data_IF_722262468603
#
_entry.id   IF_722262468603
#
_cell.length_a   1.000
_cell.length_b   1.000
_cell.length_c   1.000
_cell.angle_alpha   90.00
_cell.angle_beta   90.00
_cell.angle_gamma   90.00
#
_symmetry.space_group_name_H-M   'P 1'
#
loop_
_entity.id
_entity.type
_entity.pdbx_description
1 polymer ?
#
# COMPACT_ATOMS: atom_id res chain seq x y z
N UNK A 1 96.54 -17.53 4.69
CA UNK A 1 96.66 -16.82 6.37
C UNK A 1 96.24 -15.50 6.18
N UNK A 2 95.42 -15.06 7.39
CA UNK A 2 94.10 -13.96 8.27
C UNK A 2 92.88 -14.08 7.94
N UNK A 3 92.61 -14.49 9.01
CA UNK A 3 90.68 -15.15 9.38
C UNK A 3 90.84 -13.74 9.77
N UNK A 4 89.29 -13.37 9.55
CA UNK A 4 88.63 -11.82 9.67
C UNK A 4 87.67 -12.32 10.25
N UNK A 5 87.59 -12.29 11.68
CA UNK A 5 86.05 -11.95 12.59
C UNK A 5 85.05 -11.01 11.99
N UNK A 6 83.95 -11.52 11.42
CA UNK A 6 82.80 -10.24 11.50
C UNK A 6 81.94 -10.58 12.51
N UNK A 7 82.12 -9.74 13.34
CA UNK A 7 80.99 -9.30 14.23
C UNK A 7 79.41 -8.88 13.64
N UNK A 8 78.21 -9.46 14.25
CA UNK A 8 76.83 -9.61 13.90
C UNK A 8 76.58 -9.05 15.02
N UNK A 9 75.82 -7.54 14.69
CA UNK A 9 75.09 -6.83 15.70
C UNK A 9 73.85 -7.19 15.38
N UNK A 10 73.13 -8.06 16.69
CA UNK A 10 71.61 -7.97 16.17
C UNK A 10 70.78 -6.90 16.83
N UNK A 11 70.00 -6.57 15.54
CA UNK A 11 69.14 -5.47 16.24
C UNK A 11 67.91 -6.30 16.18
N UNK A 12 67.67 -5.98 17.44
CA UNK A 12 66.26 -6.24 17.75
C UNK A 12 65.32 -5.08 17.38
N UNK A 13 64.26 -5.70 16.11
CA UNK A 13 62.91 -4.60 15.60
C UNK A 13 62.00 -5.13 16.54
N UNK A 14 61.28 -4.46 17.50
CA UNK A 14 59.98 -4.27 18.31
C UNK A 14 58.98 -4.13 16.88
N UNK A 15 58.02 -5.00 16.41
CA UNK A 15 57.05 -4.89 15.94
C UNK A 15 55.93 -4.88 16.98
N UNK A 16 55.86 -3.27 16.34
CA UNK A 16 54.35 -2.67 17.50
C UNK A 16 52.92 -3.25 16.23
N UNK A 17 52.29 -4.76 16.64
CA UNK A 17 51.18 -4.95 15.99
C UNK A 17 49.71 -4.01 16.65
N UNK A 18 49.72 -3.27 16.39
CA UNK A 18 48.17 -2.42 16.15
C UNK A 18 47.40 -3.14 15.50
N UNK A 19 46.35 -4.02 16.70
CA UNK A 19 44.97 -4.42 16.49
C UNK A 19 44.19 -3.34 16.16
N UNK A 20 43.83 -3.25 15.01
CA UNK A 20 42.35 -2.15 14.38
C UNK A 20 41.63 -3.10 14.69
N UNK A 21 40.44 -3.26 15.98
CA UNK A 21 39.64 -3.58 16.30
C UNK A 21 38.63 -3.07 14.90
N UNK A 22 38.26 -3.73 13.67
CA UNK A 22 37.02 -3.85 13.21
C UNK A 22 35.93 -3.75 13.77
N UNK A 23 35.29 -2.44 14.26
CA UNK A 23 34.24 -2.71 14.50
C UNK A 23 32.74 -3.07 13.63
N UNK A 24 32.53 -3.78 13.14
CA UNK A 24 31.86 -4.49 12.47
C UNK A 24 30.49 -4.11 13.00
N UNK A 25 29.87 -2.74 12.81
CA UNK A 25 28.56 -2.65 13.53
C UNK A 25 27.79 -3.46 12.52
N UNK A 26 27.41 -4.36 13.15
CA UNK A 26 26.09 -5.39 12.85
C UNK A 26 24.93 -4.63 13.15
N UNK A 27 24.41 -4.21 11.77
CA UNK A 27 23.26 -3.63 11.90
C UNK A 27 22.32 -4.40 12.09
N UNK A 28 21.76 -4.36 13.52
CA UNK A 28 20.59 -4.93 13.95
C UNK A 28 19.48 -5.37 13.15
N UNK A 29 19.30 -6.63 12.27
CA UNK A 29 18.24 -6.87 11.76
C UNK A 29 16.69 -6.81 12.62
N UNK A 30 16.07 -6.15 12.12
CA UNK A 30 14.74 -5.84 12.24
C UNK A 30 14.14 -6.87 13.08
N UNK A 31 13.50 -6.44 14.24
CA UNK A 31 12.95 -7.46 15.03
C UNK A 31 12.04 -8.19 13.93
N UNK A 32 11.24 -10.00 13.38
CA UNK A 32 10.78 -10.28 12.83
C UNK A 32 9.39 -9.68 12.92
N UNK A 33 8.65 -8.75 12.59
CA UNK A 33 7.06 -8.24 13.13
C UNK A 33 6.07 -9.22 13.77
N UNK A 34 5.61 -8.95 14.85
CA UNK A 34 4.69 -9.64 15.39
C UNK A 34 3.45 -9.81 15.27
N UNK A 35 2.46 -10.84 14.71
CA UNK A 35 1.51 -11.16 14.85
C UNK A 35 1.46 -11.64 12.96
N UNK A 36 0.66 -10.85 12.05
CA UNK A 36 0.70 -11.19 10.58
C UNK A 36 1.33 -11.24 9.83
N UNK A 37 2.07 -11.68 8.79
CA UNK A 37 3.42 -11.63 8.59
C UNK A 37 3.28 -10.88 6.77
N UNK A 38 2.25 -11.49 6.39
CA UNK A 38 1.58 -11.48 4.79
C UNK A 38 0.95 -10.35 4.36
N UNK A 39 1.35 -9.16 3.74
CA UNK A 39 0.51 -8.04 3.26
C UNK A 39 0.19 -8.25 2.03
N UNK A 40 -1.02 -8.00 1.43
CA UNK A 40 -1.86 -7.88 0.08
C UNK A 40 -1.69 -6.29 -0.15
N UNK A 41 -1.38 -6.00 -1.08
CA UNK A 41 -1.67 -4.48 -1.41
C UNK A 41 -2.67 -4.28 -2.48
N UNK A 42 -3.75 -3.90 -2.93
CA UNK A 42 -4.38 -3.50 -3.78
C UNK A 42 -4.55 -2.43 -4.63
N UNK A 43 -4.23 -1.84 -5.16
CA UNK A 43 -4.20 -0.30 -6.27
C UNK A 43 -5.35 0.30 -6.17
N UNK A 44 -5.95 1.92 -6.44
CA UNK A 44 -7.42 2.39 -7.49
C UNK A 44 -7.18 2.16 -8.80
N UNK A 45 -8.38 2.85 -8.70
CA UNK A 45 -8.47 3.03 -10.34
C UNK A 45 -8.02 4.33 -10.98
N UNK A 46 -7.05 4.25 -12.24
CA UNK A 46 -6.51 5.09 -12.72
C UNK A 46 -5.06 4.91 -12.29
N UNK A 47 -4.55 4.11 -11.56
CA UNK A 47 -3.31 4.27 -11.20
C UNK A 47 -2.94 2.45 -11.87
N UNK A 48 -1.26 1.96 -10.75
CA UNK A 48 -1.26 0.62 -10.86
C UNK A 48 -0.31 0.44 -9.83
N UNK A 49 0.17 -1.01 -9.85
CA UNK A 49 0.86 -1.46 -8.40
C UNK A 49 1.92 -0.49 -8.07
N UNK A 50 2.72 -0.53 -8.97
CA UNK A 50 3.75 0.91 -8.74
C UNK A 50 3.98 2.17 -7.89
N UNK A 51 2.49 2.43 -7.64
CA UNK A 51 2.39 3.73 -6.59
C UNK A 51 2.62 3.30 -5.35
N UNK A 52 2.57 1.76 -4.91
CA UNK A 52 2.92 1.30 -3.69
C UNK A 52 4.26 1.12 -3.61
N UNK A 53 5.57 1.59 -4.51
CA UNK A 53 6.90 1.07 -3.88
C UNK A 53 6.84 1.65 -2.26
N UNK A 54 7.01 2.80 -2.57
CA UNK A 54 7.53 3.58 -1.15
C UNK A 54 7.20 2.67 0.00
N UNK A 55 5.69 2.24 0.32
CA UNK A 55 5.27 1.49 1.12
C UNK A 55 5.69 0.12 1.44
N UNK A 56 5.63 -0.32 0.25
CA UNK A 56 6.32 -2.26 -0.09
C UNK A 56 8.05 -1.88 0.41
N UNK A 57 8.59 -0.67 0.33
CA UNK A 57 10.20 -1.17 0.87
C UNK A 57 10.01 -0.96 2.39
N UNK A 58 9.45 -0.20 2.62
CA UNK A 58 9.02 0.22 4.28
C UNK A 58 8.88 -0.74 4.63
N UNK A 59 8.15 -1.63 4.50
CA UNK A 59 7.33 -3.01 5.20
C UNK A 59 8.07 -3.59 4.77
N UNK A 60 9.14 -4.45 3.84
CA UNK A 60 9.81 -5.34 3.58
C UNK A 60 10.87 -5.17 4.36
N UNK A 61 11.59 -3.49 4.65
CA UNK A 61 12.75 -3.63 5.46
C UNK A 61 12.20 -4.11 6.95
N UNK A 62 10.69 -4.09 6.91
CA UNK A 62 10.53 -3.82 8.71
C UNK A 62 10.33 -5.66 8.85
N UNK A 63 10.99 -6.56 7.59
CA UNK A 63 10.36 -7.83 7.87
C UNK A 63 8.95 -8.64 7.39
N UNK A 64 8.07 -7.64 7.10
CA UNK A 64 6.55 -8.29 6.41
C UNK A 64 6.87 -9.00 4.57
N UNK A 65 6.24 -9.76 4.57
CA UNK A 65 6.38 -10.45 3.28
C UNK A 65 5.30 -9.73 2.35
N UNK A 66 5.22 -8.98 1.55
CA UNK A 66 4.37 -8.22 0.50
C UNK A 66 4.18 -8.23 -0.84
N UNK A 67 2.96 -8.45 -1.17
CA UNK A 67 2.40 -8.68 -2.51
C UNK A 67 1.42 -7.75 -2.92
N UNK A 68 1.72 -7.27 -4.73
CA UNK A 68 0.91 -6.49 -5.01
C UNK A 68 0.40 -6.60 -6.01
N UNK A 69 -1.28 -6.62 -5.79
CA UNK A 69 -1.81 -6.82 -7.41
C UNK A 69 -1.64 -6.19 -8.12
N UNK A 70 -1.68 -6.71 -9.62
CA UNK A 70 -2.31 -5.91 -10.44
C UNK A 70 -3.34 -6.15 -11.38
N UNK A 71 -4.59 -5.80 -10.68
CA UNK A 71 -5.91 -5.91 -11.35
C UNK A 71 -5.65 -5.30 -12.72
N UNK A 72 -6.69 -5.72 -13.65
CA UNK A 72 -7.02 -5.72 -14.99
C UNK A 72 -7.49 -4.62 -15.05
N UNK A 73 -8.63 -3.98 -14.51
CA UNK A 73 -9.56 -2.86 -14.17
C UNK A 73 -11.01 -2.97 -15.32
N UNK A 74 -10.92 -4.04 -16.03
CA UNK A 74 -11.78 -4.76 -17.09
C UNK A 74 -13.07 -5.11 -16.43
N UNK A 75 -13.18 -5.49 -15.48
CA UNK A 75 -14.12 -5.58 -14.72
C UNK A 75 -14.42 -5.87 -13.10
N UNK A 76 -15.53 -5.63 -12.63
CA UNK A 76 -15.20 -5.73 -10.82
C UNK A 76 -14.99 -7.29 -10.29
N UNK A 77 -15.60 -8.02 -11.20
CA UNK A 77 -15.11 -9.40 -11.00
C UNK A 77 -13.95 -10.59 -11.13
N UNK A 78 -13.68 -9.79 -12.23
CA UNK A 78 -12.02 -9.93 -12.46
C UNK A 78 -11.10 -9.49 -11.62
N UNK A 79 -11.15 -8.24 -11.08
CA UNK A 79 -10.12 -7.30 -10.07
C UNK A 79 -10.19 -8.33 -8.62
N UNK A 80 -11.36 -8.32 -8.76
CA UNK A 80 -11.89 -9.38 -7.26
C UNK A 80 -10.79 -10.52 -7.02
N UNK A 81 -10.84 -11.33 -8.45
CA UNK A 81 -10.56 -12.56 -9.17
C UNK A 81 -9.30 -12.44 -8.43
N UNK A 82 -8.43 -11.46 -9.25
CA UNK A 82 -7.08 -10.75 -9.26
C UNK A 82 -6.53 -10.93 -7.67
N UNK A 83 -7.04 -10.31 -6.57
CA UNK A 83 -6.94 -10.29 -5.50
C UNK A 83 -6.72 -11.13 -4.99
N UNK A 84 -8.01 -11.85 -5.03
CA UNK A 84 -7.99 -13.74 -4.49
C UNK A 84 -7.23 -14.71 -4.91
N UNK A 85 -6.43 -14.26 -6.45
CA UNK A 85 -5.19 -15.18 -6.97
C UNK A 85 -4.31 -14.49 -5.38
N UNK A 86 -3.93 -13.07 -5.54
CA UNK A 86 -2.74 -12.71 -4.94
C UNK A 86 -2.83 -13.12 -3.57
N UNK A 87 -3.88 -13.49 -2.78
CA UNK A 87 -4.14 -13.90 -1.43
C UNK A 87 -3.66 -15.31 -1.12
N UNK A 88 -4.42 -16.25 -2.54
CA UNK A 88 -3.80 -17.48 -2.20
C UNK A 88 -2.57 -18.34 -2.28
N UNK A 89 -1.92 -17.14 -3.12
CA UNK A 89 -0.41 -17.37 -2.99
C UNK A 89 0.36 -17.36 -1.82
N UNK A 90 -0.42 -16.58 -0.55
CA UNK A 90 0.13 -16.73 0.49
C UNK A 90 -0.03 -17.07 1.56
N UNK A 91 1.20 -17.56 1.76
CA UNK A 91 2.08 -18.49 3.06
C UNK A 91 1.20 -19.17 4.21
N UNK A 92 0.32 -18.13 4.45
CA UNK A 92 -0.52 -17.68 5.70
C UNK A 92 -1.64 -16.41 5.75
N UNK A 93 -1.87 -16.32 7.39
CA UNK A 93 -2.79 -14.70 7.18
C UNK A 93 -2.24 -14.16 6.46
N UNK A 94 -3.29 -12.91 6.31
CA UNK A 94 -3.00 -11.41 4.96
C UNK A 94 -4.03 -10.50 6.02
N UNK A 95 -2.89 -9.81 5.99
CA UNK A 95 -3.26 -7.86 6.36
C UNK A 95 -4.06 -8.00 4.79
N UNK A 96 -4.81 -7.48 3.80
CA UNK A 96 -5.60 -6.96 2.73
C UNK A 96 -5.58 -5.39 2.73
N UNK A 97 -5.37 -4.25 1.93
CA UNK A 97 -4.84 -3.07 2.08
C UNK A 97 -5.47 -2.92 0.51
N UNK A 98 -6.40 -2.05 0.74
CA UNK A 98 -7.19 -1.45 -0.41
C UNK A 98 -7.02 0.05 -0.67
N UNK A 99 -6.49 0.90 -1.96
CA UNK A 99 -6.49 1.98 -1.71
C UNK A 99 -7.44 2.21 -3.13
N UNK A 100 -8.91 3.14 -2.30
CA UNK A 100 -9.33 4.35 -3.54
C UNK A 100 -10.41 2.91 -4.19
N UNK A 101 -10.66 2.66 -5.06
CA UNK A 101 -11.34 1.50 -6.46
C UNK A 101 -10.95 0.18 -5.19
N UNK A 102 -9.56 0.08 -5.02
CA UNK A 102 -8.74 -1.21 -4.81
C UNK A 102 -9.78 -1.59 -3.05
N UNK A 103 -10.48 -0.28 -2.53
CA UNK A 103 -11.27 -0.51 -1.61
C UNK A 103 -12.92 -1.56 -1.41
N UNK A 104 -13.25 -1.14 -2.51
CA UNK A 104 -13.86 -2.14 -3.35
C UNK A 104 -13.60 -3.30 -3.46
N UNK A 105 -12.34 -3.61 -4.29
CA UNK A 105 -11.94 -4.66 -4.32
C UNK A 105 -11.48 -5.92 -3.07
N UNK A 106 -11.09 -5.34 -2.22
CA UNK A 106 -10.92 -5.65 -1.03
C UNK A 106 -12.12 -5.84 -0.34
N UNK A 107 -13.22 -4.94 -0.30
CA UNK A 107 -14.37 -5.58 0.56
C UNK A 107 -15.40 -7.06 0.23
N UNK A 108 -14.88 -7.03 -1.02
CA UNK A 108 -15.46 -8.43 -1.83
C UNK A 108 -14.43 -9.74 -1.50
N UNK A 109 -13.21 -9.36 -1.77
CA UNK A 109 -12.46 -10.67 -2.08
C UNK A 109 -11.87 -10.92 -0.25
N UNK A 110 -12.30 -9.91 0.86
CA UNK A 110 -11.51 -9.76 1.98
C UNK A 110 -12.35 -11.07 2.96
N UNK A 111 -13.57 -11.69 2.08
CA UNK A 111 -14.02 -12.52 2.75
C UNK A 111 -13.48 -14.18 2.58
N UNK A 112 -12.25 -14.21 2.20
CA UNK A 112 -11.64 -14.82 1.97
C UNK A 112 -11.01 -15.48 3.47
N UNK A 113 -11.13 -16.92 3.91
CA UNK A 113 -10.39 -16.95 5.46
C UNK A 113 -9.08 -16.85 5.63
N UNK A 114 -8.41 -17.05 4.80
CA UNK A 114 -6.89 -16.17 4.84
C UNK A 114 -6.61 -14.92 5.23
N UNK A 115 -7.82 -13.83 4.85
CA UNK A 115 -7.61 -12.77 5.27
C UNK A 115 -8.15 -12.39 6.52
N UNK A 116 -7.14 -11.92 7.54
CA UNK A 116 -7.54 -11.63 8.99
C UNK A 116 -7.89 -10.25 9.47
N UNK A 117 -7.36 -9.35 8.51
CA UNK A 117 -7.67 -7.87 9.15
C UNK A 117 -7.72 -7.13 7.30
N UNK A 118 -8.31 -5.77 7.39
CA UNK A 118 -8.48 -4.83 6.15
C UNK A 118 -8.05 -3.99 6.63
N UNK A 119 -7.42 -3.40 5.69
CA UNK A 119 -6.95 -1.33 5.71
C UNK A 119 -7.55 -1.12 4.50
N UNK A 120 -8.37 0.12 4.77
CA UNK A 120 -8.87 0.80 3.45
C UNK A 120 -7.74 2.22 3.92
N UNK A 121 -7.37 2.81 3.07
CA UNK A 121 -6.54 3.75 2.34
C UNK A 121 -6.83 4.71 1.36
N UNK A 122 -7.98 6.08 1.99
CA UNK A 122 -8.61 6.90 0.88
C UNK A 122 -9.54 5.74 -0.17
N UNK A 123 -10.19 5.41 0.61
CA UNK A 123 -10.82 4.00 0.19
C UNK A 123 -12.43 3.82 0.08
N UNK A 124 -12.76 2.99 -0.69
CA UNK A 124 -14.58 2.87 -0.75
C UNK A 124 -14.45 1.85 -0.05
N UNK A 125 -14.90 1.76 1.59
CA UNK A 125 -15.66 0.66 2.09
C UNK A 125 -17.59 0.34 2.42
N UNK A 126 -17.95 -0.40 1.01
CA UNK A 126 -18.84 -0.02 0.76
C UNK A 126 -19.72 -0.92 1.31
N UNK A 127 -20.58 -0.74 1.27
CA UNK A 127 -22.16 -1.78 1.86
C UNK A 127 -22.12 -2.87 1.07
N UNK A 128 -23.48 -3.79 1.09
CA UNK A 128 -23.92 -4.58 0.10
C UNK A 128 -25.08 -4.10 -0.87
N UNK A 129 -24.95 -3.55 -1.83
CA UNK A 129 -25.68 -3.40 -2.87
C UNK A 129 -25.23 -1.79 -3.49
N UNK A 130 -24.25 -1.55 -2.68
CA UNK A 130 -23.67 0.02 -3.09
C UNK A 130 -22.19 -0.19 -4.38
N UNK A 131 -21.93 0.16 -4.85
CA UNK A 131 -20.89 0.74 -5.92
C UNK A 131 -20.11 2.19 -5.43
N UNK A 132 -19.33 2.17 -6.18
CA UNK A 132 -18.08 3.45 -6.27
C UNK A 132 -19.24 4.50 -6.69
N UNK A 133 -20.02 4.16 -8.09
CA UNK A 133 -20.67 5.20 -8.93
C UNK A 133 -21.91 5.70 -7.87
N UNK A 134 -22.50 4.70 -6.85
CA UNK A 134 -23.80 4.84 -5.93
C UNK A 134 -22.86 6.03 -4.91
N UNK A 135 -22.07 6.10 -4.31
CA UNK A 135 -21.19 7.03 -3.38
C UNK A 135 -21.13 8.12 -3.59
N UNK A 136 -20.33 8.00 -5.13
CA UNK A 136 -19.94 9.31 -5.62
C UNK A 136 -21.23 9.94 -6.38
N UNK A 137 -22.40 9.12 -6.21
CA UNK A 137 -23.54 10.34 -6.88
C UNK A 137 -24.30 10.62 -5.65
N UNK A 138 -24.07 10.18 -4.65
CA UNK A 138 -24.78 10.82 -3.21
C UNK A 138 -24.17 11.61 -2.73
N UNK A 139 -23.32 12.18 -2.61
CA UNK A 139 -21.97 12.89 -2.16
C UNK A 139 -20.88 13.42 -3.27
N UNK A 140 -21.15 13.57 -4.08
CA UNK A 140 -19.54 13.93 -5.27
C UNK A 140 -18.87 14.50 -5.08
N UNK A 141 -17.87 13.81 -5.43
CA UNK A 141 -16.17 14.22 -5.14
C UNK A 141 -15.65 16.05 -5.64
N UNK A 142 -15.09 16.59 -4.97
CA UNK A 142 -14.57 17.86 -5.65
C UNK A 142 -14.00 17.65 -6.80
N UNK A 143 -12.77 17.01 -7.39
CA UNK A 143 -12.23 16.58 -8.50
C UNK A 143 -13.50 16.51 -9.64
N UNK A 144 -13.27 16.92 -10.70
CA UNK A 144 -14.28 16.92 -11.63
C UNK A 144 -13.69 16.45 -13.39
N UNK A 145 -12.44 15.67 -13.12
CA UNK A 145 -11.58 15.82 -14.34
C UNK A 145 -11.88 14.16 -14.96
N UNK A 146 -13.03 13.15 -14.42
CA UNK A 146 -13.17 12.20 -15.13
C UNK A 146 -13.61 12.48 -15.83
N UNK A 147 -13.32 11.51 -17.06
CA UNK A 147 -13.67 11.30 -18.73
C UNK A 147 -13.95 9.74 -18.83
N UNK A 148 -14.99 9.79 -19.64
CA UNK A 148 -15.49 8.43 -20.34
C UNK A 148 -14.99 8.35 -21.62
N UNK A 149 -14.21 7.16 -22.11
CA UNK A 149 -14.13 6.98 -23.68
C UNK A 149 -15.66 6.30 -24.47
N UNK A 150 -15.34 6.37 -25.31
CA UNK A 150 -16.73 5.94 -26.28
C UNK A 150 -16.83 4.06 -26.18
N UNK A 151 -15.47 3.75 -25.70
CA UNK A 151 -16.02 2.29 -25.29
C UNK A 151 -16.19 1.67 -24.34
N UNK A 152 -16.82 2.47 -23.19
CA UNK A 152 -16.92 2.64 -21.77
C UNK A 152 -16.16 2.50 -20.91
N UNK A 153 -14.64 3.10 -20.82
CA UNK A 153 -13.96 3.24 -20.09
C UNK A 153 -13.67 4.30 -19.63
N UNK A 154 -13.51 4.76 -18.62
CA UNK A 154 -12.90 6.23 -17.85
C UNK A 154 -11.25 6.16 -17.25
N UNK A 155 -11.25 7.92 -17.44
CA UNK A 155 -9.53 8.00 -16.97
C UNK A 155 -9.98 9.72 -16.74
N UNK A 156 -8.65 10.13 -15.75
CA UNK A 156 -8.75 11.10 -15.52
C UNK A 156 -8.15 12.08 -16.38
N UNK A 157 -8.83 13.19 -16.42
CA UNK A 157 -8.15 13.89 -18.02
C UNK A 157 -6.33 14.51 -17.37
N UNK A 158 -5.79 14.28 -18.51
CA UNK A 158 -4.12 14.33 -17.78
C UNK A 158 -4.11 16.09 -16.81
N UNK A 159 -4.40 16.85 -17.61
CA UNK A 159 -4.97 18.42 -16.96
C UNK A 159 -5.04 18.48 -15.47
N UNK A 160 -6.14 17.49 -15.40
CA UNK A 160 -6.90 17.49 -13.87
C UNK A 160 -6.25 16.84 -12.64
N UNK A 161 -5.24 15.53 -13.06
CA UNK A 161 -4.79 14.29 -12.63
C UNK A 161 -4.16 15.04 -11.63
N UNK A 162 -3.09 16.12 -11.53
CA UNK A 162 -2.84 16.40 -10.44
C UNK A 162 -3.55 17.27 -9.23
N UNK A 163 -3.94 17.49 -10.16
CA UNK A 163 -5.44 18.18 -8.81
C UNK A 163 -6.21 17.54 -7.66
N UNK A 164 -6.87 16.79 -8.79
CA UNK A 164 -7.66 15.70 -8.78
C UNK A 164 -7.68 14.71 -7.81
N UNK A 165 -6.37 14.22 -8.51
CA UNK A 165 -5.75 12.86 -7.76
C UNK A 165 -4.52 12.59 -6.78
N UNK A 166 -3.62 13.88 -7.02
CA UNK A 166 -2.56 13.24 -6.23
C UNK A 166 -1.48 14.67 -6.03
N UNK A 167 -2.20 15.89 -5.22
CA UNK A 167 -1.99 17.84 -5.50
C UNK A 167 -0.44 17.80 -4.59
N UNK A 168 -0.67 16.60 -3.44
CA UNK A 168 0.57 16.85 -2.77
C UNK A 168 1.89 16.02 -3.39
N UNK A 169 1.91 15.21 -4.03
CA UNK A 169 2.48 14.23 -4.78
C UNK A 169 3.40 15.24 -6.23
N UNK A 170 5.09 15.15 -6.15
CA UNK A 170 5.45 16.13 -6.95
C UNK A 170 4.84 15.94 -8.38
N UNK A 171 4.88 17.08 -9.04
CA UNK A 171 4.24 17.18 -10.49
C UNK A 171 5.09 16.43 -11.22
N UNK A 172 6.36 16.16 -11.53
CA UNK A 172 7.21 15.73 -12.35
C UNK A 172 6.68 13.90 -12.09
N UNK A 173 6.54 13.52 -11.14
CA UNK A 173 5.61 12.08 -10.88
C UNK A 173 4.36 12.22 -11.42
N UNK A 174 3.43 13.06 -11.11
CA UNK A 174 2.18 13.08 -11.54
C UNK A 174 2.05 13.16 -12.84
N UNK A 175 2.95 14.00 -13.54
CA UNK A 175 3.23 14.32 -15.24
C UNK A 175 2.61 12.69 -15.86
N UNK A 176 3.95 11.88 -15.34
CA UNK A 176 3.88 10.50 -15.77
C UNK A 176 2.78 9.58 -15.49
N UNK A 177 2.53 9.80 -14.18
CA UNK A 177 1.17 9.00 -13.83
C UNK A 177 0.07 9.25 -14.33
N UNK A 178 -0.29 10.72 -14.66
CA UNK A 178 -1.73 11.28 -15.46
C UNK A 178 -1.35 10.56 -16.92
N UNK A 179 -0.35 10.03 -17.30
CA UNK A 179 -0.40 9.33 -19.27
C UNK A 179 -0.29 8.08 -19.04
N UNK A 180 0.01 7.34 -17.57
CA UNK A 180 0.10 6.19 -18.08
C UNK A 180 -0.82 5.29 -16.83
N UNK A 181 -2.26 6.04 -16.50
CA UNK A 181 -3.33 5.99 -16.22
C UNK A 181 -3.81 4.29 -16.70
N UNK A 182 -4.21 3.47 -16.09
CA UNK A 182 -4.87 2.11 -16.24
C UNK A 182 -6.30 2.07 -16.97
N UNK A 183 -6.90 1.79 -17.74
CA UNK A 183 -8.13 2.39 -18.39
C UNK A 183 -9.07 1.58 -17.20
N UNK A 184 -10.12 2.19 -16.89
CA UNK A 184 -11.01 1.94 -15.55
C UNK A 184 -12.24 1.42 -16.46
N UNK A 185 -12.81 0.51 -16.05
CA UNK A 185 -14.30 0.10 -16.95
C UNK A 185 -15.11 0.47 -16.22
N UNK A 186 -16.66 0.96 -17.10
CA UNK A 186 -17.61 1.33 -16.13
C UNK A 186 -18.71 -0.06 -15.50
N UNK A 187 -18.33 -0.93 -15.54
CA UNK A 187 -18.36 -2.43 -15.08
C UNK A 187 -18.06 -2.14 -13.85
N UNK A 188 -16.47 -1.76 -13.54
CA UNK A 188 -15.44 -1.62 -11.95
C UNK A 188 -16.33 -0.69 -11.60
N UNK A 189 -16.99 0.42 -12.01
CA UNK A 189 -17.17 1.47 -10.87
C UNK A 189 -18.63 1.13 -11.03
N UNK A 190 -19.75 0.59 -11.59
CA UNK A 190 -20.85 0.75 -11.22
C UNK A 190 -21.48 -0.59 -10.64
N UNK A 191 -20.51 -1.79 -10.85
CA UNK A 191 -20.92 -2.93 -9.83
C UNK A 191 -20.71 -3.05 -8.74
N UNK A 192 -22.29 -3.54 -8.11
CA UNK A 192 -22.32 -3.07 -6.22
C UNK A 192 -21.59 -4.70 -5.47
N UNK A 193 -20.84 -4.34 -4.73
CA UNK A 193 -20.49 -5.58 -3.90
C UNK A 193 -21.38 -6.47 -3.36
N UNK A 194 -21.53 -7.16 -2.94
CA UNK A 194 -22.50 -8.12 -2.54
C UNK A 194 -22.24 -8.33 -1.02
N UNK A 195 -20.59 -8.93 -0.86
CA UNK A 195 -20.61 -9.25 0.87
C UNK A 195 -19.43 -8.70 1.26
N UNK A 196 -19.95 -7.61 2.31
CA UNK A 196 -18.66 -6.14 2.64
C UNK A 196 -18.55 -7.17 3.93
N UNK A 197 -17.09 -7.76 3.65
CA UNK A 197 -16.24 -8.53 4.55
C UNK A 197 -15.55 -7.50 5.92
N UNK A 198 -15.79 -5.99 5.54
CA UNK A 198 -15.66 -5.30 6.84
C UNK A 198 -16.65 -5.73 7.96
N UNK A 199 -17.88 -6.33 7.76
CA UNK A 199 -19.03 -6.64 8.78
C UNK A 199 -18.37 -7.74 9.33
N UNK A 200 -17.20 -8.54 8.88
CA UNK A 200 -16.98 -9.66 9.70
C UNK A 200 -15.46 -9.59 10.38
N UNK A 201 -14.50 -8.64 9.46
CA UNK A 201 -13.09 -8.67 9.53
C UNK A 201 -12.84 -7.05 10.28
N UNK A 202 -11.59 -7.35 11.52
CA UNK A 202 -11.04 -6.22 11.83
C UNK A 202 -11.20 -5.14 10.83
N UNK A 203 -10.90 -3.90 10.76
CA UNK A 203 -11.33 -3.07 10.12
C UNK A 203 -10.19 -1.67 10.49
N UNK A 204 -9.18 -0.98 9.55
CA UNK A 204 -8.29 -0.12 9.98
C UNK A 204 -8.82 1.04 8.64
N UNK A 205 -8.94 2.49 8.62
CA UNK A 205 -8.53 3.09 7.85
C UNK A 205 -7.89 4.28 7.72
N UNK A 206 -7.42 5.07 6.70
CA UNK A 206 -6.63 6.42 6.46
C UNK A 206 -7.63 7.24 5.43
N UNK A 207 -8.18 8.29 5.75
CA UNK A 207 -8.82 9.29 5.05
C UNK A 207 -7.62 10.81 5.00
N UNK A 208 -8.01 10.91 4.11
CA UNK A 208 -7.21 12.33 3.43
C UNK A 208 -8.08 13.89 4.25
N UNK A 209 -7.90 14.79 4.71
CA UNK A 209 -8.61 15.93 4.51
C UNK A 209 -9.11 16.62 3.58
N UNK A 210 -7.97 16.89 2.40
CA UNK A 210 -7.63 17.34 1.05
C UNK A 210 -8.17 16.19 0.28
N UNK A 211 -9.12 14.99 0.27
CA UNK A 211 -9.32 14.35 -1.00
C UNK A 211 -9.87 14.68 -1.68
N UNK A 212 -9.54 15.04 -3.12
CA UNK A 212 -10.54 15.12 -4.23
C UNK A 212 -11.15 14.86 -5.47
N UNK A 213 -10.84 13.57 -4.95
CA UNK A 213 -11.41 12.21 -5.76
C UNK A 213 -12.22 11.01 -4.81
N UNK A 214 -12.46 10.91 -3.78
CA UNK A 214 -13.59 10.79 -2.50
C UNK A 214 -13.73 11.87 -1.84
N UNK A 215 -15.15 12.38 -1.83
CA UNK A 215 -15.31 13.21 -0.76
C UNK A 215 -15.10 12.35 0.76
N UNK A 216 -14.38 13.50 1.68
CA UNK A 216 -13.64 13.38 2.87
C UNK A 216 -14.97 12.99 4.03
N UNK A 217 -16.11 13.68 3.48
CA UNK A 217 -17.16 13.29 4.32
C UNK A 217 -17.79 11.70 3.99
N UNK A 218 -17.73 11.01 2.64
CA UNK A 218 -18.10 10.17 2.70
C UNK A 218 -17.17 8.88 3.03
N UNK A 219 -15.79 9.66 3.28
CA UNK A 219 -14.92 8.48 3.49
C UNK A 219 -14.69 8.20 5.29
N UNK A 220 -15.23 9.56 6.06
CA UNK A 220 -15.80 9.31 7.17
C UNK A 220 -16.86 8.65 7.27
N UNK A 221 -18.13 8.92 6.58
CA UNK A 221 -18.97 7.85 7.11
C UNK A 221 -18.67 6.14 6.88
N UNK A 222 -18.29 5.88 5.86
CA UNK A 222 -17.69 4.62 5.46
C UNK A 222 -17.12 3.55 6.59
N UNK A 223 -15.55 4.88 6.80
CA UNK A 223 -15.10 4.14 8.37
C UNK A 223 -15.59 4.07 9.64
N UNK A 224 -16.88 4.79 9.71
CA UNK A 224 -17.69 5.04 11.02
C UNK A 224 -18.44 4.01 10.79
N UNK A 225 -19.41 3.57 9.86
CA UNK A 225 -19.95 2.27 9.86
C UNK A 225 -19.42 1.09 9.52
N UNK A 226 -18.09 0.95 9.33
CA UNK A 226 -17.31 -0.15 9.11
C UNK A 226 -16.28 -0.58 10.65
N UNK A 227 -17.04 0.34 11.74
CA UNK A 227 -16.54 0.60 12.88
C UNK A 227 -14.72 0.46 12.65
N UNK A 228 -14.04 1.21 11.72
CA UNK A 228 -12.51 1.21 11.64
C UNK A 228 -11.67 2.00 12.75
N UNK A 229 -10.64 1.51 12.99
CA UNK A 229 -9.75 2.46 13.44
C UNK A 229 -9.10 3.19 12.76
N UNK A 230 -9.51 4.42 12.74
CA UNK A 230 -9.04 5.61 11.33
C UNK A 230 -8.04 6.25 12.57
N UNK A 231 -7.62 6.79 11.08
CA UNK A 231 -6.19 8.08 11.18
C UNK A 231 -6.80 9.03 9.96
N UNK A 232 -6.72 10.36 10.19
CA UNK A 232 -6.77 11.51 9.27
C UNK A 232 -5.14 11.72 9.12
N UNK A 233 -5.07 12.34 7.98
CA UNK A 233 -4.21 13.22 7.16
C UNK A 233 -4.50 14.06 6.53
N UNK A 234 -3.28 15.25 6.39
CA UNK A 234 -3.77 15.95 5.65
C UNK A 234 -2.81 15.89 4.29
N UNK A 235 -3.77 15.19 3.55
CA UNK A 235 -3.57 14.89 2.03
C UNK A 235 -4.16 14.75 1.25
N UNK A 236 -3.89 14.64 -0.21
CA UNK A 236 -4.69 14.53 -1.61
C UNK A 236 -4.97 12.99 -1.47
N UNK A 237 -5.67 12.41 -2.58
CA UNK A 237 -5.75 11.03 -2.67
C UNK A 237 -5.28 9.80 -2.59
N UNK A 238 -4.00 10.66 -3.03
CA UNK A 238 -2.61 9.57 -3.47
C UNK A 238 -1.83 9.69 -1.67
N UNK A 239 -2.92 9.47 -0.60
CA UNK A 239 -1.99 9.62 0.49
C UNK A 239 -0.47 8.27 0.34
N UNK A 240 -0.88 7.03 0.25
CA UNK A 240 -0.02 5.65 0.06
C UNK A 240 1.00 6.64 -0.40
N UNK A 241 1.24 7.48 -1.45
CA UNK A 241 3.05 7.74 -2.21
C UNK A 241 2.85 8.88 -1.25
N UNK A 242 2.31 9.93 -0.87
CA UNK A 242 2.72 11.12 -0.28
C UNK A 242 3.26 10.83 1.20
N UNK A 243 2.29 10.12 1.80
CA UNK A 243 2.63 9.52 3.58
C UNK A 243 2.59 8.16 3.71
N UNK A 244 4.13 7.51 3.10
CA UNK A 244 3.83 6.27 2.83
C UNK A 244 4.60 5.83 4.35
N UNK A 245 5.11 6.48 4.99
CA UNK A 245 5.22 5.94 6.61
C UNK A 245 4.47 5.93 7.52
N UNK A 246 3.06 6.74 7.43
CA UNK A 246 1.94 6.79 7.97
C UNK A 246 1.08 5.33 7.63
N UNK A 247 0.95 5.21 6.12
CA UNK A 247 0.54 4.06 5.76
C UNK A 247 1.02 3.19 5.82
N UNK A 248 2.34 2.87 5.66
CA UNK A 248 3.03 1.61 6.47
C UNK A 248 2.63 1.05 7.88
N UNK A 249 2.69 2.55 9.01
CA UNK A 249 2.15 2.19 10.50
C UNK A 249 1.19 1.92 10.37
N UNK A 250 -0.38 1.77 9.77
CA UNK A 250 -1.39 2.08 9.81
C UNK A 250 -1.66 0.21 9.48
N UNK A 251 -0.92 0.18 8.41
CA UNK A 251 -0.84 -1.49 8.09
C UNK A 251 -0.16 -2.49 8.94
N UNK A 252 1.10 -1.98 10.14
CA UNK A 252 1.94 -2.74 10.61
C UNK A 252 0.85 -2.61 11.96
N UNK A 253 0.18 -2.04 12.24
CA UNK A 253 -0.79 -1.79 13.53
C UNK A 253 -1.94 -2.57 13.29
N UNK A 254 -2.41 -2.91 12.04
CA UNK A 254 -3.86 -3.79 11.67
C UNK A 254 -2.89 -5.29 11.87
N UNK A 255 -1.47 -5.66 11.33
CA UNK A 255 -0.37 -6.91 11.18
C UNK A 255 -0.29 -7.20 13.00
N UNK A 256 -0.32 -6.14 13.68
CA UNK A 256 0.28 -6.96 15.27
C UNK A 256 -0.84 -6.93 15.99
N UNK A 257 -1.94 -6.34 15.27
CA UNK A 257 -3.52 -6.42 16.45
C UNK A 257 -4.69 -7.31 15.85
N UNK A 258 -4.18 -8.12 14.68
CA UNK A 258 -5.48 -8.96 14.09
C UNK A 258 -5.36 -10.35 14.69
N UNK A 259 -6.58 -11.02 14.92
CA UNK A 259 -6.06 -12.54 15.44
C UNK A 259 -5.96 -13.34 14.20
N UNK A 260 -4.65 -13.64 15.16
CA UNK A 260 -3.95 -15.26 14.33
C UNK A 260 -4.82 -16.50 14.92
N UNK A 261 -5.60 -16.64 13.48
CA UNK A 261 -6.30 -17.87 13.56
C UNK A 261 -5.80 -19.47 13.38
N UNK A 262 -5.36 -19.86 14.10
CA UNK A 262 -4.46 -21.15 14.05
C UNK A 262 -5.41 -22.22 13.46
#
# INVERSE_FOLDING_TARGET
MKKLYAIVTLAAALMGTTLLLERTGRVAAAAAPSGIKNVVLVHGAFADGSGWEAVFNILTKDGYTVAVVQQPETSFAEDVKFAKAMIDRQPGPVVLVGHSYGGAVITEAGNDPKVAALVYINAFALDAGESSATIEKAVPPAGQGIKATADGYLYIDPASFHSDFAADVPESKTAFMAVSQVLFSLDSFTTPVKTPAWKSKPTWYMMSTADHSINPEQERMMAKRANAKTIEVNSSHAAYISHPKETAKLIEEAAASAPVHQ
#
